data_IF_154083391273
#
_entry.id   IF_154083391273
#
_cell.length_a   1.000
_cell.length_b   1.000
_cell.length_c   1.000
_cell.angle_alpha   90.00
_cell.angle_beta   90.00
_cell.angle_gamma   90.00
#
_symmetry.space_group_name_H-M   'P 1'
#
loop_
_entity.id
_entity.type
_entity.pdbx_description
1 polymer ?
#
# COMPACT_ATOMS: atom_id res chain seq x y z
N UNK A 1 -11.48 0.65 -1.43
CA UNK A 1 -11.31 -0.78 -2.60
C UNK A 1 -10.76 -1.73 -1.59
N UNK A 2 -10.66 -3.16 -2.49
CA UNK A 2 -10.32 -4.21 -1.55
C UNK A 2 -8.83 -3.89 -1.92
N UNK A 3 -7.76 -5.35 -1.53
CA UNK A 3 -6.81 -4.86 -1.05
C UNK A 3 -6.16 -5.64 -2.52
N UNK A 4 -6.98 -6.08 -3.42
CA UNK A 4 -6.51 -6.86 -5.06
C UNK A 4 -6.68 -5.47 -5.92
N UNK A 5 -7.61 -4.30 -5.85
CA UNK A 5 -8.36 -3.44 -6.29
C UNK A 5 -6.90 -1.91 -6.12
N UNK A 6 -5.96 -2.36 -4.69
CA UNK A 6 -5.18 -1.57 -4.00
C UNK A 6 -3.90 -2.22 -4.42
N UNK A 7 -3.93 -3.42 -4.83
CA UNK A 7 -2.85 -3.92 -5.22
C UNK A 7 -2.32 -3.05 -7.04
N UNK A 8 -3.67 -3.63 -7.84
CA UNK A 8 -3.87 -3.30 -9.34
C UNK A 8 -3.72 -1.61 -9.31
N UNK A 9 -4.16 -0.72 -8.66
CA UNK A 9 -4.14 0.80 -8.54
C UNK A 9 -2.36 1.53 -8.49
N UNK A 10 -1.74 0.72 -7.52
CA UNK A 10 -0.62 0.80 -7.55
C UNK A 10 0.08 0.29 -7.84
N UNK A 11 -0.22 -0.55 -8.72
CA UNK A 11 1.14 -1.12 -9.39
C UNK A 11 2.16 -2.70 -9.00
N UNK A 12 1.77 -3.06 -7.54
CA UNK A 12 2.19 -3.57 -6.89
C UNK A 12 1.79 -5.29 -6.56
N UNK A 13 2.52 -6.33 -5.79
CA UNK A 13 1.64 -7.43 -5.59
C UNK A 13 0.83 -7.29 -4.23
N UNK A 14 0.00 -7.89 -4.45
CA UNK A 14 -1.12 -7.96 -2.83
C UNK A 14 -0.54 -8.07 -1.66
N UNK A 15 1.01 -8.84 -1.80
CA UNK A 15 2.24 -9.04 -0.73
C UNK A 15 2.65 -7.71 -0.22
N UNK A 16 3.02 -6.75 -1.07
CA UNK A 16 3.15 -5.32 -0.99
C UNK A 16 2.63 -4.76 0.29
N UNK A 17 0.86 -4.73 -0.39
CA UNK A 17 0.06 -4.43 0.02
C UNK A 17 -0.04 -5.00 1.91
N UNK A 18 -0.11 -6.30 1.59
CA UNK A 18 -0.24 -6.64 3.08
C UNK A 18 1.10 -6.15 4.28
N UNK A 19 2.54 -5.72 3.80
CA UNK A 19 3.34 -5.41 3.90
C UNK A 19 3.17 -3.99 4.88
N UNK A 20 2.37 -3.41 3.71
CA UNK A 20 2.55 -1.94 4.14
C UNK A 20 1.37 -1.91 5.38
N UNK A 21 0.43 -2.70 5.62
CA UNK A 21 -0.13 -2.43 6.21
C UNK A 21 0.19 -3.05 7.86
N UNK A 22 1.12 -3.85 7.41
CA UNK A 22 1.93 -4.87 8.73
C UNK A 22 2.43 -3.51 9.21
N UNK A 23 3.37 -2.72 8.43
CA UNK A 23 4.46 -1.55 8.94
C UNK A 23 3.76 -0.58 8.76
N UNK A 24 2.29 -0.34 9.14
CA UNK A 24 1.58 0.60 9.69
C UNK A 24 1.45 1.80 8.04
N UNK A 25 1.98 1.47 7.05
CA UNK A 25 1.95 2.30 5.99
C UNK A 25 0.44 2.41 5.17
N UNK A 26 -0.30 1.94 5.74
CA UNK A 26 -1.65 1.50 4.97
C UNK A 26 -2.46 1.52 6.17
N UNK A 27 -3.46 2.14 6.71
CA UNK A 27 -4.33 1.86 7.69
C UNK A 27 -5.43 1.49 6.72
N UNK A 28 -6.36 -0.38 7.67
CA UNK A 28 -7.94 -0.39 7.01
C UNK A 28 -8.94 0.56 7.44
N UNK A 29 -9.36 1.04 6.60
CA UNK A 29 -10.84 1.70 7.18
C UNK A 29 -11.96 0.98 7.42
N UNK A 30 -11.91 -0.14 7.10
CA UNK A 30 -13.68 -1.17 7.37
C UNK A 30 -13.26 -1.94 7.14
N UNK A 31 -14.32 -2.92 6.92
CA UNK A 31 -14.75 -4.65 6.11
C UNK A 31 -16.02 -4.18 5.32
N UNK A 32 -15.97 -4.91 4.24
CA UNK A 32 -17.15 -5.06 2.95
C UNK A 32 -18.12 -5.93 3.87
N UNK A 33 -19.57 -6.24 3.55
CA UNK A 33 -20.34 -7.34 3.61
C UNK A 33 -19.05 -8.70 3.68
N UNK A 34 -18.85 -9.11 3.14
CA UNK A 34 -17.92 -10.52 2.69
C UNK A 34 -16.43 -10.11 3.64
N UNK A 35 -16.46 -9.49 4.50
CA UNK A 35 -15.18 -9.45 5.61
C UNK A 35 -13.82 -9.37 5.22
N UNK A 36 -13.78 -8.52 3.83
CA UNK A 36 -12.70 -8.05 3.19
C UNK A 36 -12.21 -6.22 3.63
N UNK A 37 -11.10 -6.42 3.52
CA UNK A 37 -10.52 -4.80 4.18
C UNK A 37 -10.56 -4.04 3.03
N UNK A 38 -11.43 -3.14 3.20
CA UNK A 38 -11.04 -1.68 2.68
C UNK A 38 -10.37 -0.79 3.06
N UNK A 39 -10.02 -0.12 1.84
CA UNK A 39 -9.57 0.91 2.24
C UNK A 39 -9.66 2.70 1.25
N UNK A 40 -9.56 3.59 1.50
CA UNK A 40 -9.22 4.93 0.95
C UNK A 40 -8.27 4.93 -0.42
N UNK A 41 -8.56 5.54 -1.06
CA UNK A 41 -7.54 5.87 -2.62
C UNK A 41 -6.44 6.61 -2.25
N UNK A 42 -6.51 7.55 -1.49
CA UNK A 42 -5.94 8.77 -0.61
C UNK A 42 -4.73 7.70 -0.04
N UNK A 43 -5.37 7.13 1.12
CA UNK A 43 -4.51 6.17 1.77
C UNK A 43 -3.22 5.56 1.23
N UNK A 44 -4.14 4.70 0.11
CA UNK A 44 -3.33 3.90 -1.00
C UNK A 44 -1.97 4.31 -1.60
N UNK A 45 -2.34 5.84 -2.21
CA UNK A 45 -1.62 6.49 -2.99
C UNK A 45 -0.50 7.14 -2.02
N UNK A 46 -0.89 6.98 -0.65
CA UNK A 46 0.65 7.88 0.02
C UNK A 46 1.31 6.56 0.61
N UNK A 47 0.43 5.60 1.20
CA UNK A 47 1.93 4.52 1.29
C UNK A 47 2.41 3.93 -0.10
N UNK A 48 2.22 4.12 -1.10
CA UNK A 48 2.92 3.91 -2.39
C UNK A 48 4.10 5.28 -2.84
N UNK A 49 3.85 6.12 -2.70
CA UNK A 49 4.44 7.23 -2.42
C UNK A 49 5.73 7.17 -1.44
N UNK A 50 5.92 7.06 0.10
CA UNK A 50 6.06 6.69 1.24
C UNK A 50 7.24 5.75 0.72
N UNK A 51 6.73 4.31 0.38
CA UNK A 51 7.56 3.09 -0.25
C UNK A 51 8.83 3.56 -1.28
N UNK A 52 7.86 4.10 -2.71
CA UNK A 52 8.90 4.43 -3.76
C UNK A 52 9.64 5.39 -3.24
N UNK A 53 9.82 6.82 -2.52
CA UNK A 53 10.37 7.04 -2.60
C UNK A 53 11.67 6.79 -1.16
N UNK A 54 11.23 5.58 -0.05
CA UNK A 54 12.45 4.91 -0.04
C UNK A 54 13.21 4.36 -0.72
N UNK A 55 12.65 3.65 -1.32
CA UNK A 55 12.97 2.65 -2.78
C UNK A 55 14.59 3.38 -3.33
N UNK A 56 13.70 4.90 -4.04
CA UNK A 56 14.85 5.64 -4.74
C UNK A 56 16.06 6.00 -3.80
N UNK A 57 15.48 6.31 -2.59
CA UNK A 57 16.84 6.43 -1.50
C UNK A 57 17.82 5.85 -1.69
N UNK A 58 17.38 4.61 -1.10
CA UNK A 58 18.19 3.86 -1.24
C UNK A 58 18.98 3.10 -2.55
N UNK A 59 18.64 3.75 -3.60
CA UNK A 59 19.13 3.15 -4.91
C UNK A 59 20.16 4.54 -4.90
N UNK A 60 20.05 5.68 -4.57
CA UNK A 60 20.91 6.92 -4.95
C UNK A 60 21.86 7.05 -3.74
N UNK A 61 21.71 5.97 -2.62
CA UNK A 61 22.79 6.13 -1.59
C UNK A 61 23.79 5.12 -1.71
N UNK A 62 23.51 4.61 -2.61
CA UNK A 62 25.25 3.43 -3.30
C UNK A 62 25.93 4.41 -3.97
N UNK A 63 26.31 5.30 -3.78
CA UNK A 63 27.66 5.62 -4.37
C UNK A 63 29.38 5.82 -3.82
#
# INVERSE_FOLDING_TARGET
MTVKEAALFAGVSVQTVYSWIRRGHLTVGGLDHRNQKLFRHLDVARAEMATRTKAQRILVGVE
#
